data_IF_151132661750
#
_entry.id   IF_151132661750
#
_cell.length_a   1.000
_cell.length_b   1.000
_cell.length_c   1.000
_cell.angle_alpha   90.00
_cell.angle_beta   90.00
_cell.angle_gamma   90.00
#
_symmetry.space_group_name_H-M   'P 1'
#
loop_
_entity.id
_entity.type
_entity.pdbx_description
1 polymer ?
#
# COMPACT_ATOMS: atom_id res chain seq x y z
N UNK A 1 -24.01 23.61 -53.48
CA UNK A 1 -23.59 24.31 -52.49
C UNK A 1 -23.89 22.72 -51.71
N UNK A 2 -24.40 22.17 -51.61
CA UNK A 2 -25.32 21.34 -50.56
C UNK A 2 -24.55 19.62 -50.62
N UNK A 3 -23.87 19.57 -51.96
CA UNK A 3 -23.01 18.49 -51.79
C UNK A 3 -21.24 18.44 -51.06
N UNK A 4 -21.07 19.91 -50.76
CA UNK A 4 -19.61 20.21 -49.80
C UNK A 4 -20.40 19.98 -48.65
N UNK A 5 -21.43 19.82 -48.14
CA UNK A 5 -21.95 20.13 -46.80
C UNK A 5 -22.19 18.71 -46.31
N UNK A 6 -22.61 17.62 -47.28
CA UNK A 6 -23.16 16.16 -46.39
C UNK A 6 -21.41 15.91 -46.78
N UNK A 7 -20.48 15.83 -47.56
CA UNK A 7 -19.15 15.25 -46.83
C UNK A 7 -18.15 16.13 -45.79
N UNK A 8 -18.46 17.23 -45.01
CA UNK A 8 -18.10 17.17 -44.00
C UNK A 8 -18.82 16.71 -42.63
N UNK A 9 -20.08 16.52 -43.02
CA UNK A 9 -21.11 15.65 -41.53
C UNK A 9 -20.44 14.48 -41.65
N UNK A 10 -20.34 13.75 -42.66
CA UNK A 10 -19.60 12.11 -42.82
C UNK A 10 -18.47 12.22 -42.42
N UNK A 11 -17.21 13.19 -42.50
CA UNK A 11 -16.28 13.34 -41.93
C UNK A 11 -16.21 13.61 -40.12
N UNK A 12 -16.88 14.27 -40.06
CA UNK A 12 -17.43 14.77 -38.68
C UNK A 12 -17.80 13.42 -37.53
N UNK A 13 -18.76 12.42 -38.51
CA UNK A 13 -19.57 11.79 -37.71
C UNK A 13 -17.75 10.15 -37.49
N UNK A 14 -17.49 10.14 -38.46
CA UNK A 14 -15.85 8.86 -38.27
C UNK A 14 -14.81 9.63 -37.60
N UNK A 15 -14.97 11.02 -37.17
CA UNK A 15 -13.58 11.98 -36.25
C UNK A 15 -14.77 11.00 -34.84
N UNK A 16 -15.95 11.38 -35.18
CA UNK A 16 -17.07 11.51 -33.57
C UNK A 16 -16.67 9.57 -32.90
N UNK A 17 -17.24 8.54 -34.07
CA UNK A 17 -16.58 7.54 -33.92
C UNK A 17 -14.96 6.81 -33.13
N UNK A 18 -13.89 7.67 -34.15
CA UNK A 18 -12.84 7.58 -33.32
C UNK A 18 -12.84 8.48 -31.90
N UNK A 19 -13.39 9.08 -31.44
CA UNK A 19 -12.84 9.72 -30.15
C UNK A 19 -14.19 8.58 -28.82
N UNK A 20 -15.16 8.02 -29.60
CA UNK A 20 -15.98 7.20 -28.80
C UNK A 20 -15.30 5.89 -28.17
N UNK A 21 -14.59 5.14 -29.62
CA UNK A 21 -13.68 4.12 -29.19
C UNK A 21 -12.64 4.35 -28.08
N UNK A 22 -11.84 5.59 -28.54
CA UNK A 22 -10.70 6.12 -27.75
C UNK A 22 -11.30 6.51 -25.94
N UNK A 23 -12.47 7.16 -26.33
CA UNK A 23 -13.13 7.46 -24.46
C UNK A 23 -13.16 5.96 -24.06
N UNK A 24 -13.73 4.67 -24.71
CA UNK A 24 -13.97 3.61 -24.16
C UNK A 24 -12.51 3.09 -24.01
N UNK A 25 -11.99 2.99 -24.46
CA UNK A 25 -10.48 2.44 -23.97
C UNK A 25 -9.92 2.74 -22.84
N UNK A 26 -10.53 4.47 -22.60
CA UNK A 26 -9.56 5.02 -21.69
C UNK A 26 -10.32 4.74 -20.64
N UNK A 27 -11.42 4.97 -20.23
CA UNK A 27 -12.94 4.66 -19.27
C UNK A 27 -12.67 2.74 -18.90
N UNK A 28 -12.27 1.93 -19.55
CA UNK A 28 -12.10 0.64 -19.41
C UNK A 28 -10.02 0.92 -18.63
N UNK A 29 -9.29 1.42 -19.12
CA UNK A 29 -8.22 1.50 -18.44
C UNK A 29 -8.23 2.51 -17.33
N UNK A 30 -9.20 3.29 -16.98
CA UNK A 30 -9.32 3.92 -15.73
C UNK A 30 -10.27 3.02 -14.74
N UNK A 31 -10.93 2.48 -15.16
CA UNK A 31 -11.76 1.15 -14.44
C UNK A 31 -10.52 0.58 -13.71
N UNK A 32 -9.72 0.19 -14.54
CA UNK A 32 -8.61 -0.89 -13.92
C UNK A 32 -7.68 -0.02 -12.88
N UNK A 33 -7.89 0.87 -13.04
CA UNK A 33 -7.14 1.70 -11.74
C UNK A 33 -7.56 1.81 -10.68
N UNK A 34 -8.77 0.70 -10.45
CA UNK A 34 -9.32 0.37 -9.03
C UNK A 34 -8.01 -0.16 -8.36
N UNK A 35 -8.03 0.71 -7.08
CA UNK A 35 -6.79 0.27 -6.04
C UNK A 35 -6.83 -1.06 -6.22
N UNK A 36 -5.64 -2.04 -5.89
CA UNK A 36 -5.74 -3.62 -6.16
C UNK A 36 -5.97 -3.86 -4.90
N UNK A 37 -7.31 -4.45 -5.09
CA UNK A 37 -7.77 -5.22 -3.44
C UNK A 37 -6.68 -5.44 -2.62
N UNK A 38 -6.68 -4.64 -1.41
CA UNK A 38 -5.72 -4.49 -0.27
C UNK A 38 -5.81 -5.70 0.38
N UNK A 39 -4.61 -6.80 -0.82
CA UNK A 39 -4.44 -8.45 0.22
C UNK A 39 -4.01 -7.98 1.36
N UNK A 40 -5.03 -8.57 2.39
CA UNK A 40 -5.14 -8.29 4.01
C UNK A 40 -3.78 -8.94 4.88
N UNK A 41 -3.22 -10.29 3.92
CA UNK A 41 -1.83 -10.50 3.81
C UNK A 41 -0.98 -9.60 4.25
N UNK A 42 -0.66 -9.11 2.93
CA UNK A 42 0.28 -8.30 2.61
C UNK A 42 0.63 -6.70 3.78
N UNK A 43 -1.32 -6.24 4.38
CA UNK A 43 -0.79 -5.42 5.53
C UNK A 43 -0.96 -5.79 6.43
N UNK A 44 -1.10 -7.08 6.75
CA UNK A 44 -0.42 -7.78 8.41
C UNK A 44 0.78 -8.12 8.22
N UNK A 45 1.73 -8.50 7.06
CA UNK A 45 3.12 -8.16 6.80
C UNK A 45 3.72 -6.53 6.84
N UNK A 46 3.03 -6.31 6.85
CA UNK A 46 3.48 -4.60 6.72
C UNK A 46 3.30 -4.19 8.18
N UNK A 47 2.21 -4.45 8.78
CA UNK A 47 2.20 -4.38 10.55
C UNK A 47 3.21 -5.24 10.99
N UNK A 48 3.53 -6.28 10.57
CA UNK A 48 4.43 -7.12 11.43
C UNK A 48 6.49 -6.54 10.85
N UNK A 49 6.53 -5.98 10.11
CA UNK A 49 8.08 -5.16 9.65
C UNK A 49 7.53 -3.91 10.90
N UNK A 50 6.51 -3.25 10.33
CA UNK A 50 6.62 -1.53 11.64
C UNK A 50 7.42 -1.93 13.08
N UNK A 51 6.55 -3.43 13.33
CA UNK A 51 6.91 -3.49 14.63
C UNK A 51 8.20 -4.32 14.73
N UNK A 52 8.52 -4.59 13.96
CA UNK A 52 10.04 -5.02 14.16
C UNK A 52 11.10 -3.72 14.25
N UNK A 53 11.19 -2.43 12.93
CA UNK A 53 11.12 -1.49 13.84
C UNK A 53 11.37 -0.54 14.70
N UNK A 54 9.87 -0.67 14.69
CA UNK A 54 9.94 -0.06 16.28
C UNK A 54 10.71 -0.83 17.41
N UNK A 55 11.13 -1.61 17.38
CA UNK A 55 11.69 -2.85 18.28
C UNK A 55 12.80 -2.58 17.76
N UNK A 56 13.80 -2.75 16.96
CA UNK A 56 15.21 -2.05 16.73
C UNK A 56 15.08 -0.51 16.76
N UNK A 57 14.17 0.41 17.08
CA UNK A 57 14.48 1.74 17.50
C UNK A 57 14.31 1.71 18.83
N UNK A 58 13.33 1.15 19.71
CA UNK A 58 13.59 1.23 20.96
C UNK A 58 15.19 0.46 21.61
N UNK A 59 15.70 -0.38 21.14
CA UNK A 59 17.09 -1.16 21.24
C UNK A 59 18.04 -0.07 21.00
N UNK A 60 18.14 0.79 19.68
CA UNK A 60 19.00 1.78 19.96
C UNK A 60 18.63 3.03 20.77
N UNK A 61 17.56 3.15 20.91
CA UNK A 61 17.18 4.28 22.19
C UNK A 61 18.04 3.72 23.27
N UNK A 62 17.44 2.70 23.93
CA UNK A 62 18.57 1.90 25.45
C UNK A 62 19.73 1.95 25.26
N UNK A 63 20.22 1.99 23.80
CA UNK A 63 21.99 1.71 23.92
C UNK A 63 22.38 3.26 24.11
N UNK A 64 21.37 4.30 23.76
CA UNK A 64 21.76 6.10 23.65
C UNK A 64 21.65 6.84 24.86
N UNK A 65 20.44 5.69 25.66
CA UNK A 65 20.25 6.33 26.83
C UNK A 65 21.31 6.57 27.87
N UNK A 66 21.84 8.09 28.46
CA UNK A 66 22.71 7.77 29.56
C UNK A 66 22.35 8.62 30.98
N UNK A 67 20.99 9.15 30.95
CA UNK A 67 20.00 9.69 31.46
C UNK A 67 20.12 8.81 32.31
N UNK A 68 19.85 8.64 33.92
CA UNK A 68 19.55 7.88 34.58
C UNK A 68 17.98 7.65 34.82
N UNK A 69 16.83 8.71 34.74
CA UNK A 69 15.70 8.93 34.75
C UNK A 69 14.92 8.69 33.76
N UNK A 70 15.76 8.37 32.73
CA UNK A 70 15.03 7.30 31.37
C UNK A 70 15.59 6.25 31.25
N UNK A 71 16.58 5.56 31.77
CA UNK A 71 16.62 4.15 31.91
C UNK A 71 15.85 3.14 31.73
N UNK A 72 14.93 3.33 32.78
CA UNK A 72 13.67 2.06 32.95
C UNK A 72 12.54 2.49 32.25
N UNK A 73 12.60 3.34 31.90
CA UNK A 73 11.39 4.04 30.05
C UNK A 73 11.97 2.87 29.16
N UNK A 74 13.67 3.15 28.65
CA UNK A 74 13.85 2.72 27.84
C UNK A 74 13.88 1.52 27.66
N UNK A 75 13.86 0.45 29.19
CA UNK A 75 13.95 -0.82 29.37
C UNK A 75 12.69 -1.26 28.99
N UNK A 76 11.63 -0.68 29.90
CA UNK A 76 10.09 -0.81 29.71
C UNK A 76 9.81 -0.83 27.73
N UNK A 77 10.57 0.60 27.30
CA UNK A 77 10.20 0.27 25.70
C UNK A 77 10.50 -0.99 25.07
N UNK A 78 11.98 -1.62 25.00
CA UNK A 78 11.67 -2.76 24.72
C UNK A 78 11.08 -3.81 24.87
N UNK A 79 11.23 -4.08 26.01
CA UNK A 79 10.36 -4.97 26.29
C UNK A 79 9.07 -5.20 25.66
N UNK A 80 8.44 -3.90 26.04
CA UNK A 80 6.94 -3.88 24.91
C UNK A 80 6.67 -3.44 23.63
N UNK A 81 8.01 -3.51 22.72
CA UNK A 81 7.86 -3.59 21.65
C UNK A 81 8.50 -5.10 20.99
N UNK A 82 9.46 -5.21 21.66
CA UNK A 82 9.46 -6.85 21.60
C UNK A 82 8.28 -7.82 21.76
N UNK A 83 7.38 -7.60 22.65
CA UNK A 83 6.15 -8.36 22.91
C UNK A 83 5.24 -8.26 22.36
N UNK A 84 5.29 -6.68 21.56
CA UNK A 84 3.99 -6.81 20.71
C UNK A 84 4.97 -8.00 19.00
N UNK A 85 5.78 -7.33 18.49
CA UNK A 85 6.25 -7.90 17.46
C UNK A 85 6.14 -9.59 17.49
N UNK A 86 6.84 -9.89 18.72
CA UNK A 86 6.15 -11.65 18.48
C UNK A 86 5.13 -11.87 18.78
N UNK A 87 3.94 -11.11 19.71
CA UNK A 87 3.04 -11.49 19.77
C UNK A 87 2.16 -11.63 17.60
N UNK A 88 2.45 -10.20 17.29
CA UNK A 88 2.14 -10.50 15.56
C UNK A 88 2.76 -11.73 15.21
N UNK A 89 3.57 -12.29 15.29
CA UNK A 89 4.22 -13.61 14.48
C UNK A 89 3.81 -14.39 14.99
N UNK A 90 3.08 -14.50 15.79
CA UNK A 90 2.37 -15.70 16.60
C UNK A 90 0.87 -15.61 15.83
N UNK A 91 0.81 -14.35 15.79
CA UNK A 91 -0.66 -14.18 15.08
C UNK A 91 -0.68 -14.26 13.34
N UNK A 92 0.38 -14.18 12.89
CA UNK A 92 0.66 -14.06 11.44
C UNK A 92 0.78 -16.27 11.01
N UNK A 93 1.28 -16.94 12.31
CA UNK A 93 1.45 -17.83 12.16
C UNK A 93 -0.15 -18.94 12.16
N UNK A 94 -1.03 -18.28 13.58
CA UNK A 94 -2.29 -19.02 13.48
C UNK A 94 -3.16 -19.04 11.81
N UNK A 95 -2.91 -17.64 11.30
CA UNK A 95 -3.55 -16.97 10.64
C UNK A 95 -3.19 -17.78 8.81
N UNK A 96 -2.04 -18.81 9.12
CA UNK A 96 -1.21 -19.12 7.87
C UNK A 96 -0.72 -18.17 7.03
N UNK A 97 -0.21 -17.26 7.56
CA UNK A 97 0.48 -15.96 6.63
C UNK A 97 1.95 -16.34 6.74
N UNK A 98 1.93 -16.28 5.25
CA UNK A 98 3.93 -16.48 4.61
C UNK A 98 4.55 -15.11 5.42
N UNK A 99 5.46 -15.13 5.80
CA UNK A 99 6.09 -14.02 6.68
C UNK A 99 7.49 -14.66 6.20
N UNK A 100 7.73 -13.56 5.17
CA UNK A 100 9.40 -14.12 4.51
C UNK A 100 10.73 -12.73 4.72
N UNK A 101 10.73 -12.67 6.26
CA UNK A 101 11.59 -12.31 6.74
C UNK A 101 12.84 -12.27 6.98
N UNK A 102 13.53 -12.52 5.63
CA UNK A 102 15.33 -12.80 5.19
C UNK A 102 15.76 -11.67 5.01
#
# INVERSE_FOLDING_TARGET
MIMKEEKQLEKKEKAFEGITNTLNSLYNKIQHFQEPEKDENQEFVEIIKRAREEWEGAEKTFHSVSDPDLIDYAIYNVEATRAKYIYLLKRAKEMGIKTNFY
#
